data_IF_453764338905
#
_entry.id   IF_453764338905
#
_cell.length_a   1.000
_cell.length_b   1.000
_cell.length_c   1.000
_cell.angle_alpha   90.00
_cell.angle_beta   90.00
_cell.angle_gamma   90.00
#
_symmetry.space_group_name_H-M   'P 1'
#
loop_
_entity.id
_entity.type
_entity.pdbx_description
1 polymer ?
2 non-polymer ?
3 non-polymer ?
#
# COMPACT_ATOMS: atom_id res chain seq x y z
N UNK A 1 -9.01 -21.05 -13.49
CA UNK A 1 -10.19 -20.23 -13.86
C UNK A 1 -10.25 -19.00 -12.98
N UNK A 2 -10.94 -17.98 -13.43
CA UNK A 2 -10.91 -16.68 -12.79
C UNK A 2 -11.30 -16.80 -11.32
N UNK A 3 -10.60 -16.09 -10.45
CA UNK A 3 -10.86 -16.09 -9.02
C UNK A 3 -12.11 -15.27 -8.69
N UNK A 4 -12.81 -15.68 -7.63
CA UNK A 4 -14.07 -15.06 -7.29
C UNK A 4 -14.16 -14.85 -5.80
N UNK A 5 -14.42 -13.62 -5.40
CA UNK A 5 -14.39 -13.23 -3.99
C UNK A 5 -15.62 -13.75 -3.24
N UNK A 6 -15.58 -15.00 -2.84
CA UNK A 6 -16.79 -15.65 -2.38
C UNK A 6 -16.82 -15.83 -0.86
N UNK A 7 -15.66 -15.70 -0.23
CA UNK A 7 -15.59 -15.81 1.23
C UNK A 7 -15.68 -14.45 1.91
N UNK A 8 -15.72 -14.46 3.24
CA UNK A 8 -15.71 -13.23 4.00
C UNK A 8 -14.43 -13.19 4.81
N UNK A 9 -14.19 -12.11 5.54
CA UNK A 9 -13.01 -12.04 6.42
C UNK A 9 -13.14 -12.92 7.66
N UNK A 10 -12.03 -13.56 8.04
CA UNK A 10 -11.95 -14.23 9.33
C UNK A 10 -11.99 -13.23 10.50
N UNK A 11 -12.18 -13.77 11.71
CA UNK A 11 -12.05 -13.00 12.93
C UNK A 11 -10.60 -12.76 13.28
N UNK A 12 -10.27 -11.47 13.30
CA UNK A 12 -8.96 -10.98 13.70
C UNK A 12 -9.01 -10.75 15.19
N UNK A 13 -8.47 -11.67 15.97
CA UNK A 13 -8.35 -11.44 17.41
C UNK A 13 -6.92 -11.08 17.78
N UNK A 14 -6.01 -11.22 16.80
CA UNK A 14 -4.64 -10.68 16.84
C UNK A 14 -3.91 -10.86 15.48
N UNK A 15 -2.61 -10.53 15.45
CA UNK A 15 -1.84 -10.59 14.20
C UNK A 15 -0.58 -11.39 14.47
N UNK A 16 -0.14 -12.21 13.51
CA UNK A 16 1.11 -12.98 13.66
C UNK A 16 2.15 -12.57 12.63
N UNK A 17 3.42 -12.76 12.94
CA UNK A 17 4.46 -12.47 11.97
C UNK A 17 4.33 -13.42 10.78
N UNK A 18 4.20 -12.84 9.58
CA UNK A 18 4.05 -13.61 8.36
C UNK A 18 5.37 -13.60 7.58
N UNK A 19 5.86 -12.42 7.23
CA UNK A 19 7.17 -12.32 6.61
C UNK A 19 8.07 -11.20 7.14
N UNK A 20 9.33 -11.21 6.70
CA UNK A 20 10.31 -10.20 7.09
C UNK A 20 11.62 -10.50 6.36
N UNK A 21 12.25 -9.49 5.77
CA UNK A 21 13.39 -9.75 4.90
C UNK A 21 14.76 -9.27 5.37
N UNK A 22 14.79 -8.39 6.37
CA UNK A 22 16.06 -7.85 6.90
C UNK A 22 16.99 -7.34 5.82
N UNK A 23 16.45 -6.69 4.80
CA UNK A 23 17.28 -6.36 3.65
C UNK A 23 18.44 -5.39 3.90
N UNK A 24 18.26 -4.42 4.79
CA UNK A 24 19.29 -3.39 4.97
C UNK A 24 20.39 -3.93 5.87
N UNK A 25 20.01 -4.75 6.87
CA UNK A 25 20.98 -5.54 7.65
C UNK A 25 21.81 -6.35 6.71
N UNK A 26 21.14 -7.20 5.95
CA UNK A 26 21.82 -8.04 4.96
C UNK A 26 22.42 -7.20 3.83
N UNK A 27 21.85 -6.03 3.61
CA UNK A 27 22.28 -5.20 2.51
C UNK A 27 23.63 -4.59 2.76
N UNK A 28 24.06 -4.68 4.01
CA UNK A 28 25.32 -4.09 4.39
C UNK A 28 26.54 -4.83 3.79
N UNK A 29 26.35 -6.11 3.46
CA UNK A 29 27.42 -6.99 2.99
C UNK A 29 26.98 -7.99 1.91
N UNK A 30 25.94 -7.65 1.15
CA UNK A 30 25.51 -8.48 0.03
C UNK A 30 25.05 -7.56 -1.08
N UNK A 31 24.75 -8.10 -2.26
CA UNK A 31 24.28 -7.26 -3.36
C UNK A 31 22.77 -7.17 -3.37
N UNK A 32 22.24 -6.35 -2.46
CA UNK A 32 20.81 -6.10 -2.33
C UNK A 32 20.50 -4.79 -3.06
N UNK A 33 19.26 -4.66 -3.56
CA UNK A 33 18.87 -3.49 -4.34
C UNK A 33 18.23 -2.40 -3.49
N UNK A 34 18.61 -1.16 -3.71
CA UNK A 34 17.92 -0.03 -3.08
C UNK A 34 16.50 0.06 -3.62
N UNK A 35 15.51 0.01 -2.72
CA UNK A 35 14.10 -0.07 -3.10
C UNK A 35 13.30 0.98 -2.35
N UNK A 36 12.03 1.13 -2.71
CA UNK A 36 11.01 1.63 -1.77
C UNK A 36 9.61 1.33 -2.30
N UNK A 37 8.60 1.82 -1.58
CA UNK A 37 7.22 1.49 -1.90
C UNK A 37 7.03 -0.02 -2.13
N UNK A 38 7.32 -0.84 -1.10
CA UNK A 38 7.09 -2.29 -1.19
C UNK A 38 5.63 -2.69 -1.12
N UNK A 39 5.37 -3.96 -1.38
CA UNK A 39 4.11 -4.59 -1.06
C UNK A 39 4.27 -6.09 -1.21
N UNK A 40 3.21 -6.83 -0.90
CA UNK A 40 3.22 -8.28 -1.00
C UNK A 40 1.97 -8.63 -1.80
N UNK A 41 2.05 -9.67 -2.62
CA UNK A 41 0.94 -10.00 -3.50
C UNK A 41 1.04 -11.49 -3.83
N UNK A 42 -0.11 -12.16 -3.90
CA UNK A 42 -0.13 -13.62 -4.05
C UNK A 42 -0.57 -14.20 -5.42
N UNK A 43 0.19 -15.17 -5.88
CA UNK A 43 -0.20 -16.05 -6.97
C UNK A 43 -0.94 -17.27 -6.40
N UNK A 44 -1.65 -18.00 -7.26
CA UNK A 44 -2.26 -19.28 -6.87
C UNK A 44 -1.34 -20.26 -6.10
N UNK A 45 -0.03 -20.09 -6.28
CA UNK A 45 0.96 -21.10 -5.93
C UNK A 45 2.09 -20.54 -5.06
N UNK A 46 2.47 -19.27 -5.23
CA UNK A 46 3.33 -18.61 -4.23
C UNK A 46 2.95 -17.16 -3.95
N UNK A 47 3.31 -16.67 -2.76
CA UNK A 47 3.25 -15.23 -2.47
C UNK A 47 4.64 -14.62 -2.55
N UNK A 48 4.76 -13.42 -3.12
CA UNK A 48 6.06 -12.74 -3.21
C UNK A 48 6.05 -11.30 -2.72
N UNK A 49 7.25 -10.73 -2.60
CA UNK A 49 7.46 -9.35 -2.19
C UNK A 49 7.63 -8.54 -3.47
N UNK A 50 7.30 -7.25 -3.42
CA UNK A 50 7.31 -6.39 -4.57
C UNK A 50 7.79 -4.99 -4.13
N UNK A 51 8.60 -4.34 -4.96
CA UNK A 51 9.01 -2.96 -4.70
C UNK A 51 9.56 -2.34 -5.98
N UNK A 52 9.67 -1.00 -5.97
CA UNK A 52 10.39 -0.27 -7.01
C UNK A 52 11.91 -0.12 -6.74
N UNK A 53 12.69 -0.81 -7.55
CA UNK A 53 14.14 -0.67 -7.62
C UNK A 53 14.51 0.78 -7.87
N UNK A 54 15.66 1.21 -7.33
CA UNK A 54 16.31 2.46 -7.73
C UNK A 54 17.47 2.19 -8.66
N UNK A 55 17.58 0.96 -9.13
CA UNK A 55 18.56 0.65 -10.16
C UNK A 55 19.97 0.74 -9.64
N UNK A 56 20.23 0.17 -8.46
CA UNK A 56 21.52 0.30 -7.78
C UNK A 56 21.51 -0.48 -6.46
N UNK A 57 22.70 -0.89 -6.02
CA UNK A 57 22.84 -1.53 -4.73
C UNK A 57 23.13 -0.48 -3.66
N UNK A 58 22.81 -0.84 -2.41
CA UNK A 58 22.98 0.05 -1.28
C UNK A 58 24.42 0.50 -1.10
N UNK A 59 25.35 -0.45 -1.08
CA UNK A 59 26.75 -0.09 -0.90
C UNK A 59 27.37 0.46 -2.19
N UNK A 60 26.68 0.31 -3.31
CA UNK A 60 27.11 0.94 -4.54
C UNK A 60 27.05 2.46 -4.53
N UNK A 61 27.99 3.11 -5.22
CA UNK A 61 28.10 4.58 -5.26
C UNK A 61 26.80 5.24 -5.75
N UNK A 62 26.09 4.59 -6.66
CA UNK A 62 25.00 5.24 -7.39
C UNK A 62 23.78 5.24 -6.50
N UNK A 63 23.97 4.93 -5.22
CA UNK A 63 22.90 4.97 -4.23
C UNK A 63 22.75 6.37 -3.65
N UNK A 64 23.76 7.21 -3.83
CA UNK A 64 23.66 8.59 -3.40
C UNK A 64 22.61 9.29 -4.23
N UNK A 65 21.48 9.58 -3.62
CA UNK A 65 20.46 10.35 -4.33
C UNK A 65 19.15 9.59 -4.49
N UNK A 66 19.14 8.35 -4.00
CA UNK A 66 17.98 7.50 -4.07
C UNK A 66 16.87 7.99 -3.16
N UNK A 67 16.95 9.22 -2.69
CA UNK A 67 15.81 9.83 -2.01
C UNK A 67 14.75 10.33 -2.99
N UNK A 68 15.10 10.36 -4.28
CA UNK A 68 14.20 10.85 -5.32
C UNK A 68 13.23 9.77 -5.80
N UNK A 69 11.96 10.16 -5.99
CA UNK A 69 10.89 9.20 -6.29
C UNK A 69 10.89 8.65 -7.71
N UNK A 70 11.12 9.54 -8.67
CA UNK A 70 10.89 9.20 -10.07
C UNK A 70 12.16 9.38 -10.87
N UNK A 71 12.54 8.38 -11.65
CA UNK A 71 13.70 8.47 -12.53
C UNK A 71 13.62 7.39 -13.57
N UNK A 72 14.58 7.43 -14.49
CA UNK A 72 14.66 6.48 -15.59
C UNK A 72 15.23 5.14 -15.16
N UNK A 73 15.70 5.06 -13.91
CA UNK A 73 16.44 3.88 -13.49
C UNK A 73 15.69 3.05 -12.45
N UNK A 74 14.44 3.42 -12.16
CA UNK A 74 13.55 2.64 -11.28
C UNK A 74 12.85 1.53 -12.08
N UNK A 75 12.35 0.50 -11.38
CA UNK A 75 11.59 -0.61 -11.98
C UNK A 75 10.78 -1.35 -10.92
N UNK A 76 9.69 -2.03 -11.30
CA UNK A 76 9.00 -2.91 -10.36
C UNK A 76 9.70 -4.27 -10.40
N UNK A 77 10.17 -4.73 -9.24
CA UNK A 77 10.74 -6.07 -9.08
C UNK A 77 9.90 -6.87 -8.07
N UNK A 78 9.92 -8.20 -8.19
CA UNK A 78 9.39 -9.06 -7.14
C UNK A 78 10.43 -10.09 -6.78
N UNK A 79 10.35 -10.61 -5.57
CA UNK A 79 11.29 -11.63 -5.18
C UNK A 79 10.62 -12.61 -4.20
N UNK A 80 11.26 -13.77 -3.96
CA UNK A 80 10.78 -14.74 -2.98
C UNK A 80 10.67 -14.19 -1.57
N UNK A 81 9.54 -14.52 -0.95
CA UNK A 81 9.12 -14.04 0.37
C UNK A 81 10.20 -14.12 1.44
N UNK A 82 10.52 -12.97 2.04
CA UNK A 82 11.42 -12.89 3.20
C UNK A 82 12.88 -13.04 2.77
N UNK A 83 13.15 -12.77 1.51
CA UNK A 83 14.51 -12.72 0.99
C UNK A 83 14.85 -11.26 0.73
N UNK A 84 16.13 -10.88 0.88
CA UNK A 84 16.36 -9.46 0.61
C UNK A 84 16.28 -9.26 -0.90
N UNK A 85 15.83 -8.08 -1.35
CA UNK A 85 15.68 -7.94 -2.81
C UNK A 85 17.02 -7.78 -3.52
N UNK A 86 17.63 -8.90 -3.92
CA UNK A 86 19.01 -8.90 -4.43
C UNK A 86 19.11 -8.81 -5.95
N UNK A 87 20.30 -8.43 -6.43
CA UNK A 87 20.55 -8.27 -7.85
C UNK A 87 20.42 -9.57 -8.67
N UNK A 88 20.70 -10.70 -8.02
CA UNK A 88 20.76 -12.00 -8.69
C UNK A 88 19.49 -12.84 -8.60
N UNK A 89 18.46 -12.32 -7.95
CA UNK A 89 17.28 -13.11 -7.62
C UNK A 89 15.97 -12.41 -7.91
N UNK A 90 16.04 -11.10 -8.12
CA UNK A 90 14.84 -10.34 -8.34
C UNK A 90 14.37 -10.59 -9.75
N UNK A 91 13.06 -10.48 -9.97
CA UNK A 91 12.49 -10.47 -11.30
C UNK A 91 11.83 -9.12 -11.59
N UNK A 92 12.12 -8.55 -12.76
CA UNK A 92 11.48 -7.30 -13.18
C UNK A 92 10.08 -7.53 -13.79
N UNK A 93 9.09 -6.88 -13.21
CA UNK A 93 7.73 -6.94 -13.73
C UNK A 93 7.54 -5.97 -14.91
N UNK A 94 8.00 -4.73 -14.73
CA UNK A 94 7.96 -3.66 -15.75
C UNK A 94 8.77 -2.43 -15.32
N UNK A 95 8.98 -1.53 -16.27
CA UNK A 95 9.82 -0.33 -16.08
C UNK A 95 8.94 0.89 -15.71
N UNK A 96 9.04 1.34 -14.47
CA UNK A 96 8.17 2.41 -14.01
C UNK A 96 8.45 2.87 -12.59
N UNK A 97 8.06 4.11 -12.28
CA UNK A 97 8.26 4.72 -10.98
C UNK A 97 6.99 4.81 -10.13
N UNK A 98 5.90 4.18 -10.63
CA UNK A 98 4.71 3.88 -9.82
C UNK A 98 4.10 2.59 -10.34
N UNK A 99 3.41 1.84 -9.48
CA UNK A 99 2.87 0.51 -9.86
C UNK A 99 1.68 -0.06 -9.07
N UNK A 100 1.15 -1.15 -9.61
CA UNK A 100 0.28 -2.08 -8.89
C UNK A 100 0.33 -3.37 -9.71
N UNK A 101 0.03 -4.50 -9.05
CA UNK A 101 0.09 -5.81 -9.67
C UNK A 101 -0.85 -6.75 -8.92
N UNK A 102 -1.64 -7.50 -9.67
CA UNK A 102 -2.51 -8.50 -9.08
C UNK A 102 -2.72 -9.69 -10.03
N UNK A 103 -3.10 -10.81 -9.44
CA UNK A 103 -3.32 -12.03 -10.20
C UNK A 103 -4.84 -12.29 -10.27
N UNK A 104 -5.37 -12.66 -11.42
CA UNK A 104 -6.81 -12.81 -11.54
C UNK A 104 -7.32 -14.26 -11.42
N UNK A 105 -6.49 -15.12 -10.85
CA UNK A 105 -6.80 -16.53 -10.89
C UNK A 105 -6.19 -17.21 -12.11
N UNK A 106 -6.25 -16.58 -13.27
CA UNK A 106 -5.76 -17.20 -14.49
C UNK A 106 -4.30 -16.83 -14.73
N UNK A 107 -4.01 -15.54 -14.67
CA UNK A 107 -2.63 -15.03 -14.74
C UNK A 107 -2.54 -13.60 -14.11
N UNK A 108 -1.36 -12.97 -14.19
CA UNK A 108 -1.07 -11.76 -13.42
C UNK A 108 -0.96 -10.50 -14.28
N UNK A 109 -1.59 -9.43 -13.80
CA UNK A 109 -1.53 -8.09 -14.40
C UNK A 109 -0.66 -7.24 -13.52
N UNK A 110 0.30 -6.58 -14.18
CA UNK A 110 1.25 -5.67 -13.54
C UNK A 110 1.27 -4.38 -14.36
N UNK A 111 1.16 -3.24 -13.67
CA UNK A 111 1.01 -1.93 -14.30
C UNK A 111 2.11 -1.01 -13.77
N UNK A 112 3.01 -0.58 -14.65
CA UNK A 112 4.02 0.41 -14.28
C UNK A 112 3.75 1.70 -15.03
N UNK A 113 4.10 2.81 -14.37
CA UNK A 113 3.96 4.14 -14.91
C UNK A 113 5.33 4.81 -15.00
N UNK A 114 5.63 5.40 -16.15
CA UNK A 114 6.85 6.16 -16.31
C UNK A 114 6.54 7.48 -17.04
N UNK A 115 7.55 8.33 -17.13
CA UNK A 115 7.50 9.48 -18.01
C UNK A 115 8.03 10.68 -17.27
N UNK A 116 8.22 11.81 -17.96
CA UNK A 116 8.36 13.06 -17.22
C UNK A 116 7.06 13.38 -16.51
N UNK A 117 7.13 14.30 -15.54
CA UNK A 117 5.97 14.72 -14.77
C UNK A 117 4.77 15.16 -15.60
N UNK A 118 5.01 15.71 -16.80
CA UNK A 118 3.93 16.30 -17.61
C UNK A 118 3.61 15.54 -18.87
N UNK A 119 4.07 14.31 -18.95
CA UNK A 119 3.96 13.51 -20.16
C UNK A 119 4.18 12.03 -19.85
N UNK A 120 3.70 11.62 -18.67
CA UNK A 120 3.77 10.23 -18.22
C UNK A 120 2.66 9.38 -18.85
N UNK A 121 2.90 8.08 -18.86
CA UNK A 121 1.93 7.13 -19.39
C UNK A 121 2.08 5.78 -18.67
N UNK A 122 1.03 4.98 -18.69
CA UNK A 122 1.04 3.68 -18.02
C UNK A 122 0.93 2.55 -19.05
N UNK A 123 1.66 1.47 -18.80
CA UNK A 123 1.54 0.29 -19.62
C UNK A 123 1.06 -0.83 -18.73
N UNK A 124 -0.04 -1.45 -19.19
CA UNK A 124 -0.64 -2.62 -18.58
C UNK A 124 -0.05 -3.86 -19.22
N UNK A 125 0.76 -4.57 -18.43
CA UNK A 125 1.23 -5.88 -18.80
C UNK A 125 0.26 -6.93 -18.29
N UNK A 126 0.12 -8.00 -19.06
CA UNK A 126 -0.68 -9.13 -18.63
C UNK A 126 -0.05 -10.38 -19.25
N UNK A 127 0.15 -11.43 -18.44
CA UNK A 127 1.00 -12.57 -18.81
C UNK A 127 2.41 -12.21 -19.30
N UNK A 128 3.09 -11.33 -18.56
CA UNK A 128 4.39 -10.77 -18.92
C UNK A 128 4.55 -10.20 -20.33
N UNK A 129 3.44 -9.92 -21.00
CA UNK A 129 3.47 -9.13 -22.25
C UNK A 129 2.69 -7.83 -22.04
N UNK A 130 3.18 -6.73 -22.65
CA UNK A 130 2.46 -5.45 -22.71
C UNK A 130 1.24 -5.54 -23.63
N UNK A 131 0.16 -4.96 -23.16
CA UNK A 131 -1.15 -5.14 -23.76
C UNK A 131 -1.80 -3.78 -24.06
N UNK A 132 -1.80 -2.90 -23.06
CA UNK A 132 -2.57 -1.66 -23.08
C UNK A 132 -1.80 -0.47 -22.47
N UNK A 133 -1.96 0.71 -23.06
CA UNK A 133 -1.25 1.92 -22.65
C UNK A 133 -2.25 3.07 -22.51
N UNK A 134 -1.89 4.04 -21.67
CA UNK A 134 -2.78 5.11 -21.22
C UNK A 134 -1.88 6.32 -20.95
N UNK A 135 -2.27 7.48 -21.44
CA UNK A 135 -1.42 8.68 -21.31
C UNK A 135 -1.98 9.57 -20.19
N UNK A 136 -1.16 10.45 -19.64
CA UNK A 136 -1.65 11.50 -18.74
C UNK A 136 -2.93 12.10 -19.31
N UNK A 137 -3.92 12.26 -18.44
CA UNK A 137 -5.11 13.00 -18.82
C UNK A 137 -5.10 14.39 -18.23
N UNK A 138 -4.34 14.60 -17.17
CA UNK A 138 -4.29 15.89 -16.50
C UNK A 138 -2.86 16.41 -16.47
N UNK A 139 -1.95 15.64 -17.05
CA UNK A 139 -0.58 16.08 -17.31
C UNK A 139 0.20 16.52 -16.07
N UNK A 140 -0.15 15.92 -14.92
CA UNK A 140 0.59 16.15 -13.68
C UNK A 140 0.75 14.90 -12.78
N UNK A 141 1.91 14.26 -12.91
CA UNK A 141 2.26 12.99 -12.26
C UNK A 141 1.14 11.95 -12.07
N UNK A 142 0.72 11.37 -13.19
CA UNK A 142 -0.08 10.13 -13.23
C UNK A 142 0.52 9.13 -12.26
N UNK A 143 -0.29 8.58 -11.37
CA UNK A 143 0.22 7.69 -10.34
C UNK A 143 -0.87 6.68 -9.91
N UNK A 144 -0.44 5.51 -9.41
CA UNK A 144 -1.35 4.45 -8.95
C UNK A 144 -1.15 4.11 -7.47
N UNK A 145 -1.56 2.91 -7.09
CA UNK A 145 -1.82 2.54 -5.71
C UNK A 145 -0.56 2.37 -4.87
N UNK A 146 0.44 1.70 -5.44
CA UNK A 146 1.66 1.24 -4.77
C UNK A 146 1.40 0.02 -3.92
N UNK A 147 0.34 -0.72 -4.28
CA UNK A 147 0.10 -2.06 -3.73
C UNK A 147 -0.86 -2.84 -4.63
N UNK A 148 -1.01 -4.15 -4.40
CA UNK A 148 -1.83 -5.03 -5.24
C UNK A 148 -3.28 -4.60 -5.42
N UNK A 149 -3.77 -4.77 -6.63
CA UNK A 149 -5.20 -4.60 -6.87
C UNK A 149 -5.93 -5.89 -6.45
N UNK A 150 -7.24 -5.96 -6.74
CA UNK A 150 -8.06 -7.13 -6.48
C UNK A 150 -8.95 -7.36 -7.71
N UNK A 151 -8.92 -8.58 -8.24
CA UNK A 151 -9.94 -9.03 -9.20
C UNK A 151 -11.04 -9.88 -8.62
N UNK A 152 -12.08 -10.04 -9.43
CA UNK A 152 -13.22 -10.91 -9.16
C UNK A 152 -13.83 -11.36 -10.51
N UNK A 153 -13.77 -12.65 -10.79
CA UNK A 153 -14.24 -13.21 -12.06
C UNK A 153 -13.70 -12.46 -13.29
N UNK A 154 -12.42 -12.15 -13.25
CA UNK A 154 -11.73 -11.68 -14.42
C UNK A 154 -11.54 -10.19 -14.43
N UNK A 155 -12.25 -9.45 -13.58
CA UNK A 155 -12.32 -7.99 -13.63
C UNK A 155 -11.57 -7.31 -12.50
N UNK A 156 -10.43 -6.69 -12.83
CA UNK A 156 -9.55 -6.05 -11.83
C UNK A 156 -9.54 -4.55 -11.96
N UNK A 157 -10.26 -3.86 -11.07
CA UNK A 157 -10.24 -2.40 -11.08
C UNK A 157 -9.00 -1.81 -10.43
N UNK A 158 -8.59 -0.64 -10.92
CA UNK A 158 -7.39 0.01 -10.42
C UNK A 158 -7.69 1.50 -10.38
N UNK A 159 -7.30 2.13 -9.28
CA UNK A 159 -7.46 3.57 -9.07
C UNK A 159 -6.20 4.31 -9.49
N UNK A 160 -6.37 5.32 -10.35
CA UNK A 160 -5.30 6.23 -10.77
C UNK A 160 -5.66 7.67 -10.39
N UNK A 161 -4.65 8.44 -9.98
CA UNK A 161 -4.80 9.91 -9.86
C UNK A 161 -3.87 10.62 -10.83
N UNK A 162 -4.42 11.57 -11.58
CA UNK A 162 -3.61 12.53 -12.34
C UNK A 162 -3.97 13.97 -11.98
N UNK A 163 -3.00 14.69 -11.44
CA UNK A 163 -3.17 16.10 -11.14
C UNK A 163 -2.36 16.55 -9.95
N UNK A 164 -2.76 17.68 -9.36
CA UNK A 164 -2.13 18.24 -8.17
C UNK A 164 -2.20 17.34 -6.93
N UNK A 165 -1.26 17.58 -6.02
CA UNK A 165 -1.15 16.82 -4.79
C UNK A 165 -1.49 17.73 -3.63
N UNK A 166 -1.61 19.02 -3.89
CA UNK A 166 -1.90 19.95 -2.83
C UNK A 166 -3.20 20.71 -3.12
N UNK A 167 -4.17 19.96 -3.64
CA UNK A 167 -5.38 20.53 -4.20
C UNK A 167 -6.12 19.49 -4.98
N UNK A 168 -7.16 19.88 -5.73
CA UNK A 168 -7.96 18.99 -6.58
C UNK A 168 -7.16 18.32 -7.69
N UNK A 169 -7.33 17.01 -7.83
CA UNK A 169 -6.77 16.26 -8.95
C UNK A 169 -7.89 15.54 -9.69
N UNK A 170 -7.55 14.69 -10.65
CA UNK A 170 -8.52 13.88 -11.36
C UNK A 170 -8.26 12.38 -11.17
N UNK A 171 -9.16 11.70 -10.47
CA UNK A 171 -8.98 10.30 -10.15
C UNK A 171 -9.94 9.41 -10.95
N UNK A 172 -9.41 8.45 -11.68
CA UNK A 172 -10.26 7.50 -12.41
C UNK A 172 -10.13 6.11 -11.81
N UNK A 173 -11.25 5.40 -11.80
CA UNK A 173 -11.31 3.98 -11.46
C UNK A 173 -11.45 3.21 -12.78
N UNK A 174 -10.35 2.60 -13.24
CA UNK A 174 -10.37 1.75 -14.45
C UNK A 174 -10.74 0.31 -14.12
N UNK A 175 -11.52 -0.32 -15.00
CA UNK A 175 -11.82 -1.73 -14.87
C UNK A 175 -11.14 -2.50 -16.01
N UNK A 176 -10.20 -3.37 -15.66
CA UNK A 176 -9.53 -4.22 -16.65
C UNK A 176 -10.02 -5.68 -16.56
N UNK A 177 -10.07 -6.31 -17.74
CA UNK A 177 -10.28 -7.74 -17.86
C UNK A 177 -9.33 -8.30 -18.94
N UNK A 178 -8.38 -9.15 -18.53
CA UNK A 178 -7.30 -9.63 -19.41
C UNK A 178 -6.38 -8.54 -19.96
N UNK A 179 -6.15 -7.50 -19.16
CA UNK A 179 -5.21 -6.45 -19.53
C UNK A 179 -5.85 -5.36 -20.37
N UNK A 180 -7.08 -5.63 -20.81
CA UNK A 180 -7.82 -4.71 -21.65
C UNK A 180 -8.77 -3.88 -20.79
N UNK A 181 -8.94 -2.61 -21.17
CA UNK A 181 -9.88 -1.73 -20.48
C UNK A 181 -11.31 -2.09 -20.83
N UNK A 182 -12.11 -2.39 -19.82
CA UNK A 182 -13.56 -2.58 -20.01
C UNK A 182 -14.30 -1.25 -19.95
N UNK A 183 -13.82 -0.33 -19.11
CA UNK A 183 -14.59 0.83 -18.71
C UNK A 183 -13.77 1.65 -17.69
N UNK A 184 -14.01 2.94 -17.61
CA UNK A 184 -13.46 3.70 -16.50
C UNK A 184 -14.45 4.76 -16.08
N UNK A 185 -14.29 5.26 -14.85
CA UNK A 185 -15.20 6.27 -14.35
C UNK A 185 -14.48 7.19 -13.36
N UNK A 186 -14.70 8.50 -13.50
CA UNK A 186 -14.27 9.50 -12.50
C UNK A 186 -14.65 9.18 -11.08
N UNK A 187 -13.85 9.66 -10.12
CA UNK A 187 -14.15 9.46 -8.70
C UNK A 187 -15.51 10.08 -8.34
N UNK A 188 -16.17 9.49 -7.34
CA UNK A 188 -17.47 9.95 -6.88
C UNK A 188 -17.56 9.72 -5.39
N UNK A 189 -18.60 10.27 -4.76
CA UNK A 189 -18.77 10.11 -3.32
C UNK A 189 -18.41 11.45 -2.72
N UNK A 190 -17.86 11.44 -1.50
CA UNK A 190 -17.59 12.69 -0.77
C UNK A 190 -16.11 12.87 -0.39
N UNK A 191 -15.24 11.98 -0.88
CA UNK A 191 -13.80 12.11 -0.66
C UNK A 191 -13.24 13.24 -1.52
N UNK A 192 -12.44 14.11 -0.92
CA UNK A 192 -12.00 15.32 -1.59
C UNK A 192 -10.67 15.17 -2.33
N UNK A 193 -9.95 14.09 -2.04
CA UNK A 193 -8.64 13.81 -2.62
C UNK A 193 -8.25 12.34 -2.39
N UNK A 194 -7.72 11.69 -3.43
CA UNK A 194 -7.40 10.25 -3.39
C UNK A 194 -5.96 9.98 -3.86
N UNK A 195 -5.22 9.19 -3.10
CA UNK A 195 -3.87 8.83 -3.50
C UNK A 195 -3.55 7.52 -2.80
N UNK A 196 -2.72 6.70 -3.44
CA UNK A 196 -2.15 5.50 -2.85
C UNK A 196 -3.17 4.57 -2.19
N UNK A 197 -4.17 4.12 -2.97
CA UNK A 197 -5.24 3.26 -2.44
C UNK A 197 -4.80 1.86 -2.09
N UNK A 198 -5.27 1.39 -0.94
CA UNK A 198 -4.90 0.09 -0.39
C UNK A 198 -6.17 -0.78 -0.33
N UNK A 199 -6.23 -1.86 -1.11
CA UNK A 199 -7.53 -2.48 -1.43
C UNK A 199 -7.64 -3.93 -0.99
N UNK A 200 -8.86 -4.38 -0.69
CA UNK A 200 -9.12 -5.83 -0.63
C UNK A 200 -10.55 -6.16 -1.02
N UNK A 201 -10.91 -7.43 -0.97
CA UNK A 201 -12.22 -7.87 -1.39
C UNK A 201 -12.64 -9.05 -0.55
N UNK A 202 -13.90 -9.09 -0.14
CA UNK A 202 -14.59 -10.35 0.17
C UNK A 202 -16.04 -10.18 -0.18
N UNK A 203 -16.73 -11.31 -0.33
CA UNK A 203 -18.14 -11.38 -0.72
C UNK A 203 -18.47 -10.42 -1.87
N UNK A 204 -17.69 -10.51 -2.93
CA UNK A 204 -17.97 -9.84 -4.19
C UNK A 204 -18.00 -8.36 -4.10
N UNK A 205 -17.11 -7.80 -3.28
CA UNK A 205 -17.01 -6.37 -3.06
C UNK A 205 -15.56 -5.92 -2.75
N UNK A 206 -15.15 -4.75 -3.24
CA UNK A 206 -13.77 -4.32 -3.07
C UNK A 206 -13.67 -3.03 -2.27
N UNK A 207 -12.73 -3.00 -1.31
CA UNK A 207 -12.61 -1.88 -0.40
C UNK A 207 -11.19 -1.37 -0.44
N UNK A 208 -11.04 -0.15 -0.93
CA UNK A 208 -9.79 0.60 -0.84
C UNK A 208 -9.81 1.73 0.21
N UNK A 209 -8.73 1.83 0.99
CA UNK A 209 -8.53 2.90 1.97
C UNK A 209 -7.29 3.63 1.47
N UNK A 210 -7.48 4.89 1.12
CA UNK A 210 -6.50 5.68 0.38
C UNK A 210 -5.94 6.85 1.20
N UNK A 211 -5.49 7.88 0.49
CA UNK A 211 -4.75 9.00 1.10
C UNK A 211 -5.21 10.33 0.50
N UNK A 212 -5.86 11.14 1.33
CA UNK A 212 -6.10 12.54 1.03
C UNK A 212 -4.82 13.29 1.33
N UNK A 213 -4.05 13.60 0.32
CA UNK A 213 -2.80 14.26 0.56
C UNK A 213 -3.01 15.72 0.91
N UNK A 214 -4.10 16.32 0.43
CA UNK A 214 -4.20 17.77 0.50
C UNK A 214 -4.91 18.39 1.73
N UNK A 215 -5.83 17.64 2.34
CA UNK A 215 -6.69 18.21 3.37
C UNK A 215 -6.96 17.30 4.58
N UNK A 216 -7.23 16.01 4.34
CA UNK A 216 -7.74 15.16 5.41
C UNK A 216 -6.71 14.45 6.28
N UNK A 217 -6.99 14.40 7.58
CA UNK A 217 -6.17 13.60 8.48
C UNK A 217 -6.87 12.29 8.84
N UNK A 218 -8.12 12.19 8.39
CA UNK A 218 -8.87 10.95 8.40
C UNK A 218 -8.85 10.44 6.97
N UNK A 219 -8.90 9.12 6.78
CA UNK A 219 -8.62 8.50 5.47
C UNK A 219 -9.90 8.23 4.70
N UNK A 220 -9.90 8.55 3.39
CA UNK A 220 -11.07 8.35 2.55
C UNK A 220 -11.13 6.90 2.11
N UNK A 221 -12.32 6.41 1.84
CA UNK A 221 -12.50 5.02 1.48
C UNK A 221 -13.29 4.97 0.18
N UNK A 222 -12.77 4.20 -0.77
CA UNK A 222 -13.48 3.87 -1.99
C UNK A 222 -13.99 2.44 -1.86
N UNK A 223 -15.28 2.25 -2.11
CA UNK A 223 -15.85 0.91 -2.14
C UNK A 223 -16.39 0.60 -3.54
N UNK A 224 -15.88 -0.49 -4.12
CA UNK A 224 -16.14 -0.86 -5.52
C UNK A 224 -16.97 -2.15 -5.60
N UNK A 225 -17.89 -2.21 -6.56
CA UNK A 225 -18.57 -3.43 -6.91
C UNK A 225 -18.02 -3.88 -8.25
N UNK A 226 -17.27 -4.99 -8.26
CA UNK A 226 -16.57 -5.36 -9.48
C UNK A 226 -17.52 -5.94 -10.52
N UNK A 227 -18.69 -6.38 -10.08
CA UNK A 227 -19.69 -6.91 -10.99
C UNK A 227 -20.47 -5.82 -11.70
N UNK A 228 -20.94 -4.83 -10.95
CA UNK A 228 -21.70 -3.75 -11.55
C UNK A 228 -20.79 -2.68 -12.10
N UNK A 229 -19.49 -2.82 -11.84
CA UNK A 229 -18.48 -1.85 -12.22
C UNK A 229 -18.91 -0.45 -11.82
N UNK A 230 -19.32 -0.28 -10.57
CA UNK A 230 -19.58 1.06 -10.01
C UNK A 230 -18.84 1.16 -8.70
N UNK A 231 -18.69 2.38 -8.22
CA UNK A 231 -17.99 2.65 -6.97
C UNK A 231 -18.64 3.77 -6.17
N UNK A 232 -18.23 3.87 -4.91
CA UNK A 232 -18.45 5.10 -4.15
C UNK A 232 -17.33 5.39 -3.14
N UNK A 233 -17.24 6.65 -2.72
CA UNK A 233 -16.26 7.08 -1.73
C UNK A 233 -16.91 7.81 -0.54
N UNK A 234 -16.11 7.98 0.52
CA UNK A 234 -16.57 8.39 1.84
C UNK A 234 -15.27 8.65 2.58
N UNK A 235 -15.33 9.12 3.82
CA UNK A 235 -14.17 9.10 4.70
C UNK A 235 -14.44 8.10 5.84
N UNK A 236 -13.42 7.81 6.65
CA UNK A 236 -13.65 7.03 7.87
C UNK A 236 -14.13 7.97 8.98
N UNK A 237 -15.28 7.65 9.57
CA UNK A 237 -15.93 8.45 10.61
C UNK A 237 -15.18 8.59 11.92
N UNK A 238 -14.56 7.50 12.36
CA UNK A 238 -13.94 7.46 13.69
C UNK A 238 -12.95 8.61 13.86
N UNK A 239 -12.76 9.07 15.10
CA UNK A 239 -11.76 10.10 15.47
C UNK A 239 -10.37 9.54 15.80
N UNK A 240 -10.20 8.23 15.80
CA UNK A 240 -8.85 7.69 15.83
C UNK A 240 -8.31 7.95 14.42
N UNK A 241 -7.67 9.11 14.30
CA UNK A 241 -7.08 9.56 13.04
C UNK A 241 -5.85 8.70 12.66
N UNK A 242 -5.66 8.49 11.35
CA UNK A 242 -4.67 7.51 10.91
C UNK A 242 -3.86 7.92 9.67
N UNK A 243 -3.73 9.21 9.36
CA UNK A 243 -2.70 9.61 8.41
C UNK A 243 -1.52 10.18 9.21
N UNK A 244 -0.59 10.86 8.54
CA UNK A 244 0.63 11.28 9.22
C UNK A 244 1.46 12.16 8.31
N UNK A 245 1.70 13.41 8.72
CA UNK A 245 1.32 13.93 10.03
C UNK A 245 -0.20 14.06 10.24
N UNK A 246 -0.60 14.09 11.49
CA UNK A 246 -2.01 14.25 11.84
C UNK A 246 -2.08 14.98 13.19
N UNK A 247 -3.17 15.76 13.43
CA UNK A 247 -3.42 16.32 14.76
C UNK A 247 -3.77 15.21 15.73
N UNK A 248 -3.96 15.57 16.99
CA UNK A 248 -4.38 14.58 17.96
C UNK A 248 -5.84 14.13 17.81
N UNK A 249 -6.07 12.90 18.25
CA UNK A 249 -7.37 12.24 18.20
C UNK A 249 -8.37 13.15 18.88
N UNK A 250 -9.39 13.62 18.14
CA UNK A 250 -10.58 14.26 18.73
C UNK A 250 -11.50 13.21 19.35
N UNK A 251 -12.62 13.68 19.93
CA UNK A 251 -13.65 12.79 20.45
C UNK A 251 -14.77 12.58 19.45
N UNK A 252 -14.79 13.38 18.39
CA UNK A 252 -15.73 13.20 17.27
C UNK A 252 -15.02 13.46 15.92
N UNK A 253 -15.37 12.73 14.85
CA UNK A 253 -14.69 12.88 13.55
C UNK A 253 -15.67 12.94 12.38
N UNK A 254 -15.16 13.33 11.22
CA UNK A 254 -15.91 13.50 9.98
C UNK A 254 -16.23 12.20 9.28
N UNK A 255 -17.49 12.03 8.91
CA UNK A 255 -17.90 10.99 7.96
C UNK A 255 -17.82 11.37 6.49
N UNK A 256 -17.88 12.67 6.19
CA UNK A 256 -18.01 13.11 4.81
C UNK A 256 -17.14 14.27 4.38
N UNK A 257 -16.28 14.75 5.28
CA UNK A 257 -15.36 15.81 4.92
C UNK A 257 -14.03 15.41 5.48
N UNK A 258 -12.94 16.04 5.01
CA UNK A 258 -11.65 15.99 5.73
C UNK A 258 -11.67 16.51 7.18
N UNK A 259 -11.00 15.80 8.07
CA UNK A 259 -10.60 16.40 9.33
C UNK A 259 -9.37 17.29 9.10
N UNK A 260 -9.49 18.60 9.41
CA UNK A 260 -8.41 19.59 9.30
C UNK A 260 -7.30 19.48 10.37
N UNK A 261 -6.19 20.17 10.12
CA UNK A 261 -5.04 20.03 11.00
C UNK A 261 -3.69 19.99 10.33
N UNK A 262 -3.46 19.05 9.41
CA UNK A 262 -2.26 19.09 8.58
C UNK A 262 -2.63 19.26 7.09
N UNK A 263 -1.84 20.00 6.33
CA UNK A 263 -2.16 20.29 4.94
C UNK A 263 -1.12 19.69 4.02
N UNK A 264 -1.55 19.18 2.87
CA UNK A 264 -0.63 18.83 1.82
C UNK A 264 0.43 17.84 2.28
N UNK A 265 -0.03 16.71 2.83
CA UNK A 265 0.86 15.65 3.30
C UNK A 265 0.16 14.41 3.88
N UNK A 266 0.93 13.33 3.96
CA UNK A 266 0.40 12.09 4.47
C UNK A 266 1.31 10.91 4.18
N UNK A 267 0.75 9.71 4.24
CA UNK A 267 1.53 8.48 4.10
C UNK A 267 0.57 7.41 3.64
N UNK A 268 1.05 6.38 2.97
CA UNK A 268 0.17 5.31 2.55
C UNK A 268 -0.24 4.43 3.74
N UNK A 269 -1.53 4.15 3.85
CA UNK A 269 -2.02 3.28 4.91
C UNK A 269 -3.12 2.31 4.49
N UNK A 270 -3.75 1.64 5.44
CA UNK A 270 -4.81 0.70 5.12
C UNK A 270 -5.72 0.54 6.33
N UNK A 271 -6.84 -0.14 6.14
CA UNK A 271 -7.73 -0.54 7.22
C UNK A 271 -8.50 -1.77 6.74
N UNK A 272 -9.08 -2.48 7.69
CA UNK A 272 -9.97 -3.60 7.39
C UNK A 272 -11.23 -3.25 8.11
N UNK A 273 -12.30 -3.08 7.34
CA UNK A 273 -13.51 -2.46 7.82
C UNK A 273 -14.63 -3.47 7.72
N UNK A 274 -14.92 -4.13 8.83
CA UNK A 274 -15.75 -5.31 8.82
C UNK A 274 -16.62 -5.33 10.09
N UNK A 275 -17.21 -4.17 10.39
CA UNK A 275 -18.14 -4.07 11.49
C UNK A 275 -17.50 -3.94 12.87
N UNK A 276 -17.84 -4.84 13.77
CA UNK A 276 -17.12 -4.91 15.04
C UNK A 276 -15.70 -5.49 14.81
N UNK A 277 -15.52 -6.11 13.65
CA UNK A 277 -14.29 -6.83 13.30
C UNK A 277 -13.48 -5.91 12.41
N UNK A 278 -13.26 -4.69 12.87
CA UNK A 278 -12.62 -3.65 12.08
C UNK A 278 -11.32 -3.23 12.75
N UNK A 279 -10.23 -3.22 12.00
CA UNK A 279 -8.93 -2.84 12.54
C UNK A 279 -8.29 -1.72 11.75
N UNK A 280 -7.42 -0.95 12.39
CA UNK A 280 -6.76 0.20 11.76
C UNK A 280 -5.28 0.22 12.15
N UNK A 281 -4.42 0.32 11.15
CA UNK A 281 -3.00 0.55 11.38
C UNK A 281 -2.68 2.04 11.30
N UNK A 282 -1.68 2.48 12.08
CA UNK A 282 -1.13 3.84 11.95
C UNK A 282 0.26 3.96 12.59
N UNK A 283 1.01 4.97 12.17
CA UNK A 283 2.14 5.43 12.94
C UNK A 283 1.65 5.83 14.32
N UNK A 284 2.47 5.48 15.30
CA UNK A 284 2.30 5.92 16.67
C UNK A 284 2.55 7.45 16.73
N UNK A 285 3.66 7.91 16.17
CA UNK A 285 3.90 9.35 16.06
C UNK A 285 2.85 10.07 15.23
N UNK A 286 2.51 11.28 15.64
CA UNK A 286 1.62 12.13 14.87
C UNK A 286 2.42 13.09 13.98
N UNK A 287 3.73 13.09 14.18
CA UNK A 287 4.64 13.99 13.50
C UNK A 287 5.55 13.27 12.47
N UNK A 288 6.16 12.16 12.87
CA UNK A 288 7.07 11.42 11.98
C UNK A 288 6.41 10.16 11.49
N UNK A 289 7.02 9.51 10.49
CA UNK A 289 6.69 8.13 10.14
C UNK A 289 7.48 7.23 11.10
N UNK A 290 6.93 7.07 12.31
CA UNK A 290 7.58 6.33 13.38
C UNK A 290 6.61 5.43 14.09
N UNK A 291 7.07 4.25 14.45
CA UNK A 291 6.21 3.30 15.11
C UNK A 291 5.09 2.82 14.22
N UNK A 292 4.47 1.71 14.59
CA UNK A 292 3.29 1.24 13.90
C UNK A 292 2.50 0.43 14.88
N UNK A 293 1.19 0.65 14.85
CA UNK A 293 0.29 -0.04 15.74
C UNK A 293 -0.97 -0.38 14.96
N UNK A 294 -1.63 -1.44 15.41
CA UNK A 294 -2.98 -1.81 14.98
C UNK A 294 -3.96 -1.52 16.13
N UNK A 295 -5.15 -1.05 15.75
CA UNK A 295 -6.19 -0.72 16.70
C UNK A 295 -7.52 -1.22 16.19
N UNK A 296 -8.28 -1.81 17.10
CA UNK A 296 -9.57 -2.41 16.80
C UNK A 296 -10.64 -1.44 17.22
N UNK A 297 -11.31 -0.82 16.25
CA UNK A 297 -12.24 0.27 16.51
C UNK A 297 -13.52 -0.12 15.82
N UNK A 298 -14.42 -0.81 16.57
CA UNK A 298 -15.64 -1.34 15.94
C UNK A 298 -16.49 -0.25 15.28
N UNK A 299 -16.80 -0.49 14.01
CA UNK A 299 -17.59 0.42 13.18
C UNK A 299 -16.93 1.79 12.93
N UNK A 300 -15.60 1.81 12.91
CA UNK A 300 -14.82 2.97 12.46
C UNK A 300 -15.43 3.74 11.27
N UNK A 301 -15.94 2.99 10.28
CA UNK A 301 -16.37 3.53 8.97
C UNK A 301 -17.48 4.52 9.19
N UNK A 302 -18.35 4.19 10.13
CA UNK A 302 -19.67 4.76 10.15
C UNK A 302 -20.05 5.40 11.49
N UNK A 303 -19.41 4.95 12.57
CA UNK A 303 -19.70 5.42 13.91
C UNK A 303 -18.68 6.50 14.26
N UNK A 304 -19.12 7.75 14.20
CA UNK A 304 -18.19 8.87 14.24
C UNK A 304 -17.75 9.24 15.66
N UNK A 305 -17.98 8.32 16.59
CA UNK A 305 -17.56 8.51 17.97
C UNK A 305 -16.70 7.38 18.55
N UNK A 306 -16.33 6.44 17.67
CA UNK A 306 -15.67 5.18 18.03
C UNK A 306 -14.21 5.34 18.47
N UNK A 307 -13.81 4.54 19.44
CA UNK A 307 -12.46 4.57 19.99
C UNK A 307 -12.01 3.12 20.30
N UNK A 308 -10.70 2.87 20.40
CA UNK A 308 -10.19 1.49 20.33
C UNK A 308 -10.70 0.58 21.46
N UNK A 309 -10.97 -0.68 21.15
CA UNK A 309 -11.24 -1.67 22.19
C UNK A 309 -10.15 -2.73 22.37
N UNK A 310 -9.07 -2.65 21.59
CA UNK A 310 -7.95 -3.59 21.67
C UNK A 310 -6.92 -3.18 20.63
N UNK A 311 -5.67 -3.63 20.83
CA UNK A 311 -4.57 -3.10 20.04
C UNK A 311 -3.33 -3.97 19.99
N UNK A 312 -2.41 -3.65 19.10
CA UNK A 312 -1.19 -4.41 18.99
C UNK A 312 -0.13 -3.52 18.36
N UNK A 313 1.03 -3.43 18.99
CA UNK A 313 2.15 -2.67 18.42
C UNK A 313 3.04 -3.52 17.51
N UNK A 314 3.22 -3.04 16.29
CA UNK A 314 4.01 -3.76 15.31
C UNK A 314 5.47 -3.27 15.38
N UNK A 315 5.65 -1.96 15.51
CA UNK A 315 6.98 -1.35 15.54
C UNK A 315 6.99 -0.25 16.60
N UNK A 316 8.04 -0.20 17.43
CA UNK A 316 8.05 0.77 18.53
C UNK A 316 8.26 2.19 18.03
N UNK A 317 7.86 3.17 18.84
CA UNK A 317 7.85 4.58 18.42
C UNK A 317 9.24 5.06 18.11
N UNK A 318 10.21 4.49 18.80
CA UNK A 318 11.60 4.75 18.57
C UNK A 318 12.16 4.10 17.28
N UNK A 319 11.38 3.26 16.60
CA UNK A 319 11.81 2.74 15.31
C UNK A 319 11.10 3.43 14.15
N UNK A 320 11.78 3.48 13.01
CA UNK A 320 11.22 4.09 11.81
C UNK A 320 10.27 3.15 11.07
N UNK A 321 9.19 3.72 10.50
CA UNK A 321 8.22 2.96 9.73
C UNK A 321 8.13 3.52 8.31
N UNK A 322 6.93 3.59 7.76
CA UNK A 322 6.74 4.16 6.43
C UNK A 322 5.42 3.70 5.87
N UNK A 323 5.36 3.46 4.56
CA UNK A 323 4.11 3.01 3.93
C UNK A 323 3.58 1.69 4.54
N UNK A 324 2.29 1.42 4.32
CA UNK A 324 1.70 0.17 4.75
C UNK A 324 0.51 -0.13 3.86
N UNK A 325 0.17 -1.41 3.73
CA UNK A 325 -0.81 -1.80 2.73
C UNK A 325 -1.42 -3.16 2.99
N UNK A 326 -2.54 -3.42 2.35
CA UNK A 326 -3.29 -4.66 2.57
C UNK A 326 -2.96 -5.71 1.50
N UNK A 327 -2.99 -6.98 1.89
CA UNK A 327 -3.05 -8.07 0.91
C UNK A 327 -3.69 -9.26 1.59
N UNK A 328 -4.20 -10.16 0.78
CA UNK A 328 -4.73 -11.43 1.26
C UNK A 328 -4.38 -12.55 0.29
N UNK A 329 -4.08 -13.73 0.80
CA UNK A 329 -3.90 -14.90 -0.06
C UNK A 329 -5.23 -15.55 -0.43
N UNK A 330 -5.86 -15.01 -1.47
CA UNK A 330 -7.19 -15.45 -1.89
C UNK A 330 -7.24 -16.91 -2.26
N UNK A 331 -6.08 -17.54 -2.42
CA UNK A 331 -6.00 -18.95 -2.83
C UNK A 331 -5.60 -19.88 -1.68
N UNK A 332 -5.59 -19.35 -0.47
CA UNK A 332 -5.40 -20.18 0.71
C UNK A 332 -6.59 -21.11 0.97
N UNK A 333 -6.28 -22.26 1.53
CA UNK A 333 -7.27 -23.25 1.94
C UNK A 333 -8.12 -22.71 3.07
N UNK A 334 -9.40 -23.05 3.11
CA UNK A 334 -10.18 -22.63 4.27
C UNK A 334 -11.37 -21.73 4.02
N UNK A 335 -12.09 -21.38 5.08
CA UNK A 335 -13.47 -20.86 4.97
C UNK A 335 -13.61 -19.37 4.84
N UNK A 336 -12.60 -18.62 5.27
CA UNK A 336 -12.66 -17.17 5.30
C UNK A 336 -11.34 -16.60 4.83
N UNK A 337 -11.34 -15.33 4.46
CA UNK A 337 -10.12 -14.69 4.01
C UNK A 337 -9.37 -14.17 5.24
N UNK A 338 -8.16 -14.68 5.42
CA UNK A 338 -7.31 -14.23 6.50
C UNK A 338 -6.58 -12.94 6.06
N UNK A 339 -6.78 -11.88 6.82
CA UNK A 339 -6.33 -10.53 6.47
C UNK A 339 -4.84 -10.40 6.73
N UNK A 340 -4.13 -9.76 5.82
CA UNK A 340 -2.71 -9.53 6.02
C UNK A 340 -2.38 -8.09 5.72
N UNK A 341 -1.15 -7.70 6.05
CA UNK A 341 -0.71 -6.33 5.83
C UNK A 341 0.81 -6.22 5.92
N UNK A 342 1.38 -5.13 5.42
CA UNK A 342 2.82 -4.92 5.47
C UNK A 342 3.14 -3.48 5.85
N UNK A 343 4.28 -3.30 6.53
CA UNK A 343 4.83 -1.98 6.81
C UNK A 343 6.22 -1.89 6.16
N UNK A 344 6.42 -0.80 5.44
CA UNK A 344 7.73 -0.45 4.90
C UNK A 344 8.50 0.23 6.04
N UNK A 345 9.74 -0.21 6.27
CA UNK A 345 10.59 0.39 7.31
C UNK A 345 11.69 1.19 6.61
N UNK A 346 11.44 2.48 6.35
CA UNK A 346 12.40 3.28 5.61
C UNK A 346 13.64 3.57 6.48
N UNK A 347 14.81 3.44 5.87
CA UNK A 347 16.09 3.85 6.48
C UNK A 347 16.77 4.86 5.55
N UNK A 348 17.73 5.61 6.10
CA UNK A 348 18.42 6.62 5.32
C UNK A 348 17.77 8.00 5.33
N UNK A 349 17.89 8.74 4.23
CA UNK A 349 17.40 10.12 4.17
C UNK A 349 15.88 10.18 3.96
N UNK A 350 15.20 11.23 4.48
CA UNK A 350 15.65 12.41 5.24
C UNK A 350 16.11 12.18 6.70
N UNK A 351 15.44 11.31 7.43
CA UNK A 351 15.58 11.30 8.88
C UNK A 351 16.95 10.80 9.32
N UNK A 352 17.70 10.20 8.39
CA UNK A 352 19.03 9.74 8.72
C UNK A 352 20.09 10.25 7.72
N UNK A 353 20.48 11.50 7.95
CA UNK A 353 21.43 12.27 7.14
C UNK A 353 22.83 11.73 6.89
N UNK A 354 23.38 10.98 7.84
CA UNK A 354 24.77 10.55 7.76
C UNK A 354 25.07 9.74 6.48
N UNK A 355 24.02 9.23 5.87
CA UNK A 355 24.13 8.43 4.66
C UNK A 355 23.49 9.18 3.53
N UNK A 356 23.87 8.84 2.31
CA UNK A 356 23.36 9.56 1.16
C UNK A 356 22.20 8.88 0.45
N UNK A 357 21.81 7.72 0.97
CA UNK A 357 20.75 6.92 0.37
C UNK A 357 19.45 6.87 1.18
N UNK A 358 18.44 6.28 0.55
CA UNK A 358 17.16 5.96 1.18
C UNK A 358 16.72 4.56 0.72
N UNK A 359 16.72 3.60 1.64
CA UNK A 359 16.08 2.31 1.36
C UNK A 359 15.07 1.93 2.45
N UNK A 360 14.69 0.66 2.48
CA UNK A 360 13.68 0.16 3.39
C UNK A 360 13.82 -1.35 3.52
N UNK A 361 13.14 -1.91 4.51
CA UNK A 361 13.04 -3.35 4.70
C UNK A 361 11.55 -3.65 4.62
N UNK A 362 11.15 -4.89 4.87
CA UNK A 362 9.74 -5.20 5.05
C UNK A 362 9.47 -6.05 6.31
N UNK A 363 8.28 -5.87 6.87
CA UNK A 363 7.69 -6.83 7.81
C UNK A 363 6.24 -7.04 7.38
N UNK A 364 5.84 -8.31 7.33
CA UNK A 364 4.48 -8.64 6.98
C UNK A 364 3.83 -9.44 8.11
N UNK A 365 2.56 -9.13 8.37
CA UNK A 365 1.72 -9.91 9.33
C UNK A 365 0.43 -10.36 8.65
N UNK A 366 -0.17 -11.41 9.21
CA UNK A 366 -1.57 -11.80 8.92
C UNK A 366 -2.32 -12.10 10.24
N UNK A 367 -3.65 -12.12 10.17
CA UNK A 367 -4.42 -12.20 11.42
C UNK A 367 -4.47 -13.60 11.98
N UNK A 368 -4.95 -13.69 13.21
CA UNK A 368 -5.14 -14.94 13.92
C UNK A 368 -6.42 -14.76 14.75
N UNK A 369 -7.25 -15.82 14.81
CA UNK A 369 -8.44 -15.82 15.69
C UNK A 369 -8.01 -16.10 17.11
N UNK A 370 -6.78 -16.58 17.26
CA UNK A 370 -6.13 -16.66 18.55
C UNK A 370 -5.94 -15.28 19.15
N UNK A 371 -5.56 -15.24 20.41
CA UNK A 371 -5.12 -14.02 21.06
C UNK A 371 -3.62 -14.06 21.35
N UNK A 372 -2.78 -13.99 20.31
CA UNK A 372 -1.33 -14.20 20.46
C UNK A 372 -0.62 -13.04 21.15
N UNK A 373 0.46 -13.35 21.85
CA UNK A 373 1.30 -12.31 22.42
C UNK A 373 1.97 -11.49 21.35
N UNK A 374 2.46 -10.31 21.68
CA UNK A 374 3.05 -9.43 20.69
C UNK A 374 4.54 -9.20 20.90
N UNK A 375 5.26 -9.09 19.80
CA UNK A 375 6.61 -8.56 19.77
C UNK A 375 6.59 -7.33 18.90
N UNK A 376 7.77 -6.72 18.70
CA UNK A 376 7.92 -5.60 17.79
C UNK A 376 9.06 -5.87 16.85
N UNK A 377 8.99 -5.23 15.69
CA UNK A 377 9.66 -5.70 14.50
C UNK A 377 10.39 -4.55 13.85
N UNK A 378 11.55 -4.17 14.42
CA UNK A 378 12.39 -3.12 13.84
C UNK A 378 13.08 -3.61 12.57
N UNK A 379 13.56 -2.68 11.76
CA UNK A 379 14.38 -3.04 10.62
C UNK A 379 15.66 -3.74 11.12
N UNK A 380 16.28 -3.15 12.13
CA UNK A 380 17.37 -3.82 12.80
C UNK A 380 18.74 -3.60 12.18
N UNK A 381 18.85 -2.72 11.20
CA UNK A 381 20.17 -2.35 10.69
C UNK A 381 20.79 -1.29 11.60
N UNK A 382 22.12 -1.22 11.59
CA UNK A 382 22.88 -0.28 12.42
C UNK A 382 23.57 0.72 11.48
N UNK A 383 23.02 1.92 11.39
CA UNK A 383 23.37 2.87 10.34
C UNK A 383 24.83 3.29 10.45
N UNK A 384 25.40 3.13 11.64
CA UNK A 384 26.79 3.51 11.83
C UNK A 384 27.71 2.59 11.07
N UNK A 385 27.26 1.36 10.80
CA UNK A 385 28.08 0.40 10.06
C UNK A 385 28.19 0.79 8.58
N UNK A 386 27.37 1.74 8.17
CA UNK A 386 27.32 2.26 6.80
C UNK A 386 28.18 3.52 6.68
N UNK A 387 28.72 4.00 7.80
CA UNK A 387 29.54 5.20 7.83
C UNK A 387 30.99 4.85 7.62
X LIG B 1 -3.19 13.88 4.79
X LIG C 1 6.26 9.92 -0.20
X LIG C 1 5.95 9.69 -1.67
X LIG C 1 6.76 8.92 -2.70
X LIG C 1 6.03 8.46 -3.93
X LIG C 1 5.39 9.77 -4.46
X LIG C 1 4.28 10.21 -3.52
X LIG C 1 3.94 11.69 -3.76
X LIG C 1 2.76 12.03 -2.78
X LIG C 1 2.19 13.51 -2.98
X LIG C 1 5.36 9.74 -6.98
X LIG C 1 4.56 9.42 -8.24
X LIG C 1 4.80 9.64 -5.79
X LIG C 1 5.40 10.59 0.44
X LIG C 1 7.04 9.11 0.39
X LIG C 1 6.68 7.66 -4.94
X LIG C 1 4.63 10.09 -2.09
X LIG C 1 5.10 12.54 -3.57
X LIG C 1 1.80 11.07 -3.17
X LIG C 1 1.61 13.60 -4.29
X LIG C 1 6.47 10.27 -7.16
X LIG C 1 7.86 8.70 -2.61
X LIG C 1 5.25 7.80 -3.53
X LIG C 1 6.12 10.58 -4.56
X LIG C 1 3.41 9.53 -3.70
X LIG C 1 3.58 11.84 -4.79
X LIG C 1 3.04 11.83 -1.74
X LIG C 1 1.42 13.78 -2.26
X LIG C 1 2.99 14.26 -2.86
X LIG C 1 3.83 9.52 -5.76
X LIG C 1 7.06 6.88 -4.48
X LIG C 1 5.85 12.00 -3.25
X LIG C 1 1.11 11.51 -3.70
X LIG C 1 0.71 13.22 -4.30
#
# INVERSE_FOLDING_TARGET
DFNNLTKGLCTINSWHIYGKDNAVRIGEDSDVLVTREPYVSCDPDECRFYALSQGTTIRGKHSNGTIHDRSQYRALISWPLSSPPTVYNSRVECIGWSSTSCHDGKTRMSICISGPNNNASAVIWYNRRPVTEINTWARNILRTQESECVCHNGVCPVVFTDGSATGPAETRIYYFKEGKILKWEPLAGTAKHIEECSCYGERAEITCTCRDNWQGSNRPVIRIDPVAMTHTSQYICSPVLTDNPRPNDPTVGKCNDPYPGNNNNGVKGFSYLDGVNTWLGRTISIASRSGYEMLKVPNALTDDKSKPTQGQTIVLNTDWSGYSGSFMDYWAEGECYRACFYVELIRGRPKEDKVWWTSNSIVSMCSSTEFLGQWDWPDGAKIEYFL
CA CA
DAN C1 C2 C3 C4 C5 C6 C7 C8 C9 C10 C11 N5 O1A O1B O4 O6 O7 O8 O9 O10 H3 H4 H5 H6 H7 H8 H91 H92 HN5 HO4 HO7 HO8 HO9
#
